data_IF_702347163013
#
_entry.id   IF_702347163013
#
_cell.length_a   1.000
_cell.length_b   1.000
_cell.length_c   1.000
_cell.angle_alpha   90.00
_cell.angle_beta   90.00
_cell.angle_gamma   90.00
#
_symmetry.space_group_name_H-M   'P 1'
#
loop_
_entity.id
_entity.type
_entity.pdbx_description
1 polymer ?
#
# COMPACT_ATOMS: atom_id res chain seq x y z
N UNK A 1 1.74 35.20 -16.11
CA UNK A 1 3.05 34.03 -16.12
C UNK A 1 3.33 33.23 -15.47
N UNK A 2 2.97 32.18 -16.29
CA UNK A 2 2.94 30.65 -15.46
C UNK A 2 4.58 30.06 -15.67
N UNK A 3 4.64 30.16 -13.79
CA UNK A 3 6.45 28.94 -13.81
C UNK A 3 6.39 28.18 -14.19
N UNK A 4 6.68 27.16 -15.75
CA UNK A 4 6.81 25.93 -15.80
C UNK A 4 7.91 25.95 -15.47
N UNK A 5 7.77 25.24 -13.96
CA UNK A 5 8.88 23.96 -12.93
C UNK A 5 8.91 23.30 -14.48
N UNK A 6 10.33 23.45 -14.68
CA UNK A 6 11.61 22.63 -15.69
C UNK A 6 12.03 21.51 -14.60
N UNK A 7 11.31 19.91 -15.02
CA UNK A 7 12.00 18.63 -14.29
C UNK A 7 12.94 18.99 -15.28
N UNK A 8 13.81 19.43 -15.49
CA UNK A 8 15.24 18.91 -16.05
C UNK A 8 15.70 17.11 -15.42
N UNK A 9 15.34 16.62 -16.57
CA UNK A 9 15.62 15.09 -16.50
C UNK A 9 16.95 15.19 -16.86
N UNK A 10 18.31 15.21 -15.60
CA UNK A 10 19.61 14.96 -16.38
C UNK A 10 19.60 13.49 -15.76
N UNK A 11 20.38 12.89 -17.35
CA UNK A 11 20.44 11.82 -17.49
C UNK A 11 21.79 10.70 -16.77
N UNK A 12 22.74 11.81 -16.22
CA UNK A 12 24.13 11.48 -15.63
C UNK A 12 23.31 11.82 -14.07
N UNK A 13 22.47 12.46 -13.49
CA UNK A 13 22.54 12.16 -11.90
C UNK A 13 22.10 10.68 -12.15
N UNK A 14 23.07 10.41 -10.39
CA UNK A 14 22.62 9.02 -9.75
C UNK A 14 21.23 8.85 -9.23
N UNK A 15 20.90 7.93 -9.49
CA UNK A 15 19.14 6.97 -8.78
C UNK A 15 19.02 7.89 -7.16
N UNK A 16 20.28 7.42 -6.91
CA UNK A 16 19.82 8.09 -5.11
C UNK A 16 20.05 9.43 -4.66
N UNK A 17 20.76 10.19 -5.56
CA UNK A 17 21.14 11.61 -5.55
C UNK A 17 18.96 12.00 -6.14
N UNK A 18 18.62 11.32 -6.85
CA UNK A 18 17.62 11.88 -7.61
C UNK A 18 16.32 11.65 -6.29
N UNK A 19 16.15 10.38 -5.96
CA UNK A 19 15.53 10.00 -4.59
C UNK A 19 15.76 11.13 -3.67
N UNK A 20 17.42 11.35 -3.27
CA UNK A 20 17.71 12.39 -2.57
C UNK A 20 16.76 13.66 -2.47
N UNK A 21 16.88 14.38 -3.37
CA UNK A 21 16.74 15.64 -3.89
C UNK A 21 15.01 15.20 -3.83
N UNK A 22 14.19 14.45 -4.42
CA UNK A 22 12.90 14.57 -4.24
C UNK A 22 12.49 14.16 -2.56
N UNK A 23 13.10 13.14 -2.09
CA UNK A 23 12.55 13.08 -0.82
C UNK A 23 11.87 14.23 0.33
N UNK A 24 13.09 15.25 0.41
CA UNK A 24 12.81 16.12 0.96
C UNK A 24 11.54 16.52 1.33
N UNK A 25 10.33 16.26 1.06
CA UNK A 25 8.97 16.87 1.00
C UNK A 25 7.95 15.43 0.57
N UNK A 26 8.69 15.01 0.46
CA UNK A 26 7.49 13.31 0.74
C UNK A 26 6.75 12.58 1.78
N UNK A 27 5.02 12.47 1.50
CA UNK A 27 4.75 11.74 2.11
C UNK A 27 5.02 10.44 2.16
N UNK A 28 5.53 9.80 1.57
CA UNK A 28 5.77 8.46 1.24
C UNK A 28 6.47 8.31 2.04
N UNK A 29 7.51 9.23 2.01
CA UNK A 29 9.28 8.96 3.16
C UNK A 29 8.63 8.67 4.40
N UNK A 30 8.08 9.69 4.56
CA UNK A 30 7.50 9.77 5.96
C UNK A 30 6.45 8.52 6.23
N UNK A 31 5.78 7.73 5.97
CA UNK A 31 5.06 6.64 6.02
C UNK A 31 6.56 5.47 6.21
N UNK A 32 7.07 5.26 5.49
CA UNK A 32 8.37 4.61 5.29
C UNK A 32 9.06 4.59 6.68
N UNK A 33 9.39 5.90 6.71
CA UNK A 33 10.38 6.13 8.58
C UNK A 33 8.82 5.55 9.16
N UNK A 34 7.84 6.30 9.23
CA UNK A 34 7.12 5.86 10.47
C UNK A 34 7.00 4.24 10.56
N UNK A 35 6.89 3.72 9.84
CA UNK A 35 6.97 2.27 9.63
C UNK A 35 8.15 1.44 10.37
N UNK A 36 9.21 1.87 9.91
CA UNK A 36 10.61 2.00 10.03
C UNK A 36 10.74 2.05 12.03
N UNK A 37 10.49 3.20 12.63
CA UNK A 37 10.36 3.79 13.81
C UNK A 37 9.61 2.50 14.72
N UNK A 38 8.15 2.22 14.23
CA UNK A 38 7.39 1.55 14.85
C UNK A 38 7.92 -0.20 14.76
N UNK A 39 8.87 -0.73 13.55
CA UNK A 39 9.22 -1.64 13.88
C UNK A 39 10.45 -1.68 14.61
N UNK A 40 11.10 -1.22 14.40
CA UNK A 40 12.53 -0.46 16.15
C UNK A 40 11.66 -0.94 17.72
N UNK A 41 10.87 0.26 17.70
CA UNK A 41 9.94 0.17 19.10
C UNK A 41 9.05 -1.27 19.37
N UNK A 42 8.33 -1.82 18.33
CA UNK A 42 8.26 -3.07 19.01
C UNK A 42 8.97 -4.51 19.06
N UNK A 43 10.64 -4.13 18.20
CA UNK A 43 11.68 -5.29 18.32
C UNK A 43 12.01 -4.88 19.94
N UNK A 44 12.57 -3.77 20.45
CA UNK A 44 12.92 -3.39 21.41
C UNK A 44 12.03 -3.95 22.78
N UNK A 45 11.14 -3.82 22.43
CA UNK A 45 9.62 -4.09 23.91
C UNK A 45 9.80 -5.57 23.72
N UNK A 46 9.45 -6.37 22.90
CA UNK A 46 9.08 -7.93 23.18
C UNK A 46 9.06 -8.64 21.92
N UNK A 47 10.12 -8.19 20.97
CA UNK A 47 10.36 -8.83 19.18
C UNK A 47 9.02 -8.96 18.06
N UNK A 48 9.19 -9.06 16.98
CA UNK A 48 8.52 -8.87 16.13
C UNK A 48 7.83 -10.52 15.73
N UNK A 49 8.48 -11.30 16.19
CA UNK A 49 8.06 -12.29 15.82
C UNK A 49 6.83 -12.89 16.75
N UNK A 50 6.49 -12.76 18.30
CA UNK A 50 5.25 -13.45 18.74
C UNK A 50 4.27 -12.65 18.74
N UNK A 51 3.39 -13.78 17.75
CA UNK A 51 2.01 -13.06 17.89
C UNK A 51 1.60 -12.58 19.12
N UNK A 52 1.71 -12.76 20.57
CA UNK A 52 1.16 -12.28 21.69
C UNK A 52 1.34 -10.90 21.57
N UNK A 53 2.80 -10.78 21.74
CA UNK A 53 3.43 -9.24 21.67
C UNK A 53 3.02 -8.36 20.96
N UNK A 54 2.50 -8.24 19.50
CA UNK A 54 1.87 -7.65 18.51
C UNK A 54 1.12 -7.52 18.22
N UNK A 55 -0.39 -8.38 19.30
CA UNK A 55 -1.62 -8.11 19.79
C UNK A 55 -1.54 -7.27 20.59
N UNK A 56 -0.61 -7.25 21.17
CA UNK A 56 -0.40 -6.27 22.85
C UNK A 56 0.01 -4.60 21.93
N UNK A 57 0.84 -4.76 20.54
CA UNK A 57 1.00 -3.41 20.26
C UNK A 57 -0.45 -3.27 19.26
N UNK A 58 -0.71 -3.84 18.95
CA UNK A 58 -2.08 -3.51 18.01
C UNK A 58 -2.30 -3.85 16.98
N UNK A 59 -1.62 -5.19 16.35
CA UNK A 59 -1.99 -5.68 15.32
C UNK A 59 -3.19 -6.30 15.17
N UNK A 60 -3.68 -6.75 13.87
CA UNK A 60 -5.20 -7.04 13.48
C UNK A 60 -5.56 -8.58 14.34
N UNK A 61 -6.51 -8.97 15.11
CA UNK A 61 -7.23 -9.98 15.46
C UNK A 61 -8.61 -10.05 15.83
N UNK A 62 -9.23 -10.86 14.96
CA UNK A 62 -10.48 -10.80 14.77
C UNK A 62 -11.18 -10.55 16.11
N UNK A 63 -11.80 -11.69 17.31
CA UNK A 63 -12.05 -11.34 18.48
C UNK A 63 -11.29 -10.37 18.98
N UNK A 64 -10.68 -9.79 19.01
CA UNK A 64 -10.58 -8.49 19.65
C UNK A 64 -10.60 -7.13 19.03
N UNK A 65 -11.02 -7.06 17.74
CA UNK A 65 -11.59 -6.21 16.70
C UNK A 65 -13.57 -6.21 16.93
N UNK A 66 -13.86 -7.56 17.18
CA UNK A 66 -15.19 -7.87 17.67
C UNK A 66 -15.91 -7.16 18.79
N UNK A 67 -14.97 -7.13 19.92
CA UNK A 67 -15.11 -6.44 21.50
C UNK A 67 -14.69 -5.17 21.48
N UNK A 68 -14.77 -4.47 20.46
CA UNK A 68 -14.90 -3.17 19.90
C UNK A 68 -13.27 -2.26 19.85
N UNK A 69 -11.91 -3.23 19.52
CA UNK A 69 -11.06 -2.46 19.40
C UNK A 69 -10.92 -2.33 18.08
N UNK A 70 -11.96 -1.09 17.23
CA UNK A 70 -11.80 -1.30 15.97
C UNK A 70 -10.58 -0.69 15.54
N UNK A 71 -9.66 0.05 16.19
CA UNK A 71 -7.96 0.85 15.76
C UNK A 71 -7.02 -0.05 15.39
N UNK A 72 -7.12 -1.30 15.64
CA UNK A 72 -6.44 -2.49 15.23
C UNK A 72 -6.38 -2.42 13.57
N UNK A 73 -7.48 -2.32 12.75
CA UNK A 73 -7.54 -2.26 11.21
C UNK A 73 -7.01 -1.10 11.08
N UNK A 74 -6.21 0.17 11.75
CA UNK A 74 -5.65 1.17 11.49
C UNK A 74 -3.60 0.87 11.84
N UNK A 75 -4.03 0.70 13.23
CA UNK A 75 -2.89 0.16 13.81
C UNK A 75 -1.65 -1.07 13.09
N UNK A 76 -2.32 -1.84 12.72
CA UNK A 76 -1.84 -3.44 12.24
C UNK A 76 -1.08 -2.85 10.78
N UNK A 77 -1.41 -1.81 10.45
CA UNK A 77 -1.21 -1.29 9.10
C UNK A 77 0.72 -0.67 8.92
N UNK A 78 1.05 -0.71 10.82
CA UNK A 78 1.88 -0.54 10.63
C UNK A 78 2.93 -1.17 11.38
N UNK A 79 2.60 -2.54 11.78
CA UNK A 79 3.33 -3.35 12.05
C UNK A 79 3.60 -4.29 11.74
N UNK A 80 4.70 -5.12 11.60
CA UNK A 80 5.64 -6.04 10.71
C UNK A 80 5.78 -7.20 11.67
N UNK A 81 5.69 -8.39 11.03
CA UNK A 81 6.23 -10.17 11.34
C UNK A 81 7.86 -10.20 10.96
N UNK A 82 8.74 -9.75 11.87
CA UNK A 82 10.27 -10.13 10.93
C UNK A 82 10.59 -9.18 9.65
N UNK A 83 11.78 -8.82 10.20
CA UNK A 83 13.05 -7.61 9.28
C UNK A 83 12.53 -7.88 7.59
N UNK A 84 12.35 -9.18 7.15
CA UNK A 84 12.22 -9.59 6.06
C UNK A 84 10.95 -8.96 5.59
N UNK A 85 9.93 -9.00 5.85
CA UNK A 85 8.66 -8.28 6.22
C UNK A 85 8.75 -7.01 5.97
N UNK A 86 8.77 -6.56 7.08
CA UNK A 86 9.69 -5.02 6.99
C UNK A 86 10.24 -4.39 5.55
N UNK A 87 11.36 -4.77 5.42
CA UNK A 87 12.25 -4.88 3.64
C UNK A 87 11.19 -5.05 2.41
N UNK A 88 10.39 -6.05 2.52
CA UNK A 88 9.55 -6.19 1.05
C UNK A 88 8.60 -5.00 1.07
N UNK A 89 7.91 -4.59 2.30
CA UNK A 89 6.93 -3.72 2.28
C UNK A 89 7.95 -2.42 2.03
N UNK A 90 8.56 -2.28 2.73
CA UNK A 90 10.10 -0.97 2.29
C UNK A 90 9.87 -0.58 1.61
N UNK A 91 10.10 -1.41 0.54
CA UNK A 91 10.80 -1.70 -0.90
C UNK A 91 10.12 -1.16 -1.75
N UNK A 92 8.84 -1.78 -2.02
CA UNK A 92 7.88 -1.16 -2.86
C UNK A 92 7.31 -0.19 -2.77
N UNK A 93 7.23 0.41 -1.16
CA UNK A 93 6.71 1.92 -0.90
C UNK A 93 8.16 2.65 -1.56
N UNK A 94 9.33 2.64 -0.93
CA UNK A 94 10.54 3.48 -1.90
C UNK A 94 10.30 3.68 -3.28
N UNK A 95 9.85 2.43 -4.04
CA UNK A 95 9.44 2.94 -5.87
C UNK A 95 8.18 3.21 -6.23
N UNK A 96 7.32 2.50 -5.37
CA UNK A 96 6.16 2.63 -6.09
C UNK A 96 5.30 3.79 -5.07
N UNK A 97 5.32 3.58 -4.14
CA UNK A 97 4.91 4.87 -3.20
C UNK A 97 5.61 5.87 -4.18
N UNK A 98 6.63 6.42 -4.57
CA UNK A 98 7.32 7.78 -4.77
C UNK A 98 6.74 8.31 -6.13
N UNK A 99 6.47 7.24 -7.54
CA UNK A 99 6.20 7.40 -8.52
C UNK A 99 4.56 7.75 -8.27
N UNK A 100 4.18 7.06 -7.57
CA UNK A 100 2.04 7.24 -7.47
C UNK A 100 2.13 8.81 -6.48
N UNK A 101 2.93 9.20 -5.60
CA UNK A 101 2.83 10.23 -4.67
C UNK A 101 3.34 11.43 -6.02
N UNK A 102 3.93 11.38 -6.72
CA UNK A 102 4.37 12.09 -7.81
C UNK A 102 3.32 12.75 -8.77
N UNK A 103 2.41 11.19 -9.37
CA UNK A 103 1.70 11.38 -10.27
C UNK A 103 0.38 11.94 -9.94
N UNK A 104 0.09 11.75 -8.43
CA UNK A 104 -1.63 12.50 -8.16
C UNK A 104 -1.49 13.44 -7.04
N UNK A 105 -0.59 13.32 -6.41
CA UNK A 105 -0.27 14.70 -5.57
C UNK A 105 -0.61 14.12 -3.94
N UNK A 106 0.20 14.96 -2.94
CA UNK A 106 0.61 13.81 -1.33
C UNK A 106 -1.08 13.58 -1.07
N UNK A 107 -1.88 14.08 -0.94
CA UNK A 107 -3.16 14.35 -0.29
C UNK A 107 -4.03 12.90 -0.86
N UNK A 108 -3.53 12.81 -2.20
CA UNK A 108 -4.10 11.65 -2.66
C UNK A 108 -3.55 10.91 -2.85
N UNK A 109 -2.48 10.50 -2.39
CA UNK A 109 -1.64 9.52 -2.39
C UNK A 109 -1.85 8.85 -1.34
N UNK A 110 -1.92 9.72 -0.05
CA UNK A 110 -2.89 9.35 1.39
C UNK A 110 -3.54 8.74 1.64
N UNK A 111 -4.71 9.65 0.83
CA UNK A 111 -6.11 8.79 1.01
C UNK A 111 -5.85 7.52 0.01
N UNK A 112 -5.45 7.11 -0.85
CA UNK A 112 -5.27 5.78 -1.50
C UNK A 112 -4.10 5.15 -0.90
N UNK A 113 -3.45 5.37 0.18
CA UNK A 113 -2.91 4.59 1.25
C UNK A 113 -3.43 4.03 2.24
N UNK A 114 -3.86 4.91 3.05
CA UNK A 114 -4.52 4.69 4.24
C UNK A 114 -5.88 4.53 3.78
N UNK A 115 -6.62 4.77 3.14
CA UNK A 115 -8.45 4.38 2.74
C UNK A 115 -7.99 3.23 2.37
N UNK A 116 -6.96 2.75 1.44
CA UNK A 116 -7.17 1.47 0.54
C UNK A 116 -6.48 0.31 1.71
N UNK A 117 -5.48 0.52 2.62
CA UNK A 117 -5.32 -0.26 3.45
C UNK A 117 -5.73 -0.65 4.66
N UNK A 118 -7.17 0.44 5.10
CA UNK A 118 -8.06 0.30 6.06
C UNK A 118 -9.40 -1.13 5.22
N UNK A 119 -9.24 -0.56 3.93
CA UNK A 119 -10.60 -1.48 3.46
C UNK A 119 -9.79 -2.74 2.98
N UNK A 120 -8.75 -3.25 2.63
CA UNK A 120 -7.52 -4.57 3.30
C UNK A 120 -7.63 -5.13 4.17
N UNK A 121 -7.70 -3.96 5.46
CA UNK A 121 -8.07 -4.85 6.53
C UNK A 121 -9.35 -5.53 7.41
N UNK A 122 -9.98 -4.49 6.84
CA UNK A 122 -11.38 -4.46 6.91
C UNK A 122 -11.81 -5.86 6.19
N UNK A 123 -11.59 -6.61 4.83
CA UNK A 123 -11.92 -7.74 3.52
C UNK A 123 -10.96 -8.63 4.83
N UNK A 124 -9.95 -8.54 5.35
CA UNK A 124 -9.48 -9.77 5.80
C UNK A 124 -9.95 -9.85 7.38
N UNK A 125 -10.16 -9.08 8.10
CA UNK A 125 -11.64 -8.66 9.24
C UNK A 125 -12.35 -10.01 8.89
N UNK A 126 -13.05 -9.48 7.90
CA UNK A 126 -14.56 -10.14 7.56
C UNK A 126 -14.59 -11.60 7.15
N UNK A 127 -12.92 -12.40 6.94
CA UNK A 127 -12.65 -13.38 6.32
C UNK A 127 -12.34 -14.26 7.16
N UNK A 128 -11.71 -13.57 8.46
CA UNK A 128 -11.52 -14.15 9.48
C UNK A 128 -12.60 -14.56 10.21
N UNK A 129 -14.01 -13.71 10.37
CA UNK A 129 -15.00 -13.93 11.29
C UNK A 129 -15.31 -14.99 10.07
N UNK A 130 -15.28 -15.18 8.81
CA UNK A 130 -16.60 -16.64 8.71
C UNK A 130 -15.36 -17.43 8.99
N UNK A 131 -13.87 -17.46 8.90
CA UNK A 131 -13.07 -18.75 9.50
C UNK A 131 -13.79 -19.03 10.95
N UNK A 132 -13.70 -18.13 11.76
CA UNK A 132 -14.17 -18.49 13.03
C UNK A 132 -15.39 -18.96 13.34
N UNK A 133 -16.56 -18.95 12.36
CA UNK A 133 -17.54 -19.27 12.29
C UNK A 133 -17.85 -20.76 11.69
N UNK A 134 -16.49 -21.44 11.09
CA UNK A 134 -16.51 -22.57 10.38
C UNK A 134 -15.53 -23.38 11.34
N UNK A 135 -15.25 -23.10 12.63
CA UNK A 135 -14.91 -23.64 13.83
C UNK A 135 -13.47 -23.78 13.16
N UNK A 136 -12.72 -22.65 12.67
CA UNK A 136 -11.27 -22.69 12.36
C UNK A 136 -10.47 -20.85 13.34
N UNK A 137 -9.08 -21.38 13.74
CA UNK A 137 -8.82 -20.47 14.87
C UNK A 137 -8.70 -19.49 14.01
N UNK A 138 -8.45 -18.23 14.87
CA UNK A 138 -8.50 -16.55 13.89
C UNK A 138 -6.86 -16.27 14.00
N UNK A 139 -6.57 -15.83 12.83
CA UNK A 139 -5.05 -15.07 12.54
C UNK A 139 -4.88 -14.25 13.67
N UNK A 140 -3.36 -13.54 13.60
CA UNK A 140 -3.57 -12.35 13.90
C UNK A 140 -2.33 -11.59 12.92
N UNK A 141 -3.10 -10.34 12.37
CA UNK A 141 -2.33 -9.84 10.99
C UNK A 141 -2.19 -8.79 11.61
N UNK A 142 -1.03 -8.35 10.24
CA UNK A 142 -0.03 -7.18 10.49
C UNK A 142 0.80 -6.31 9.04
N UNK A 143 0.87 -5.71 9.10
CA UNK A 143 1.78 -5.09 7.94
C UNK A 143 1.01 -4.00 6.87
N UNK A 144 2.10 -3.17 6.17
CA UNK A 144 1.55 -2.35 5.44
C UNK A 144 0.78 -3.19 4.06
N UNK A 145 1.16 -4.23 3.93
CA UNK A 145 0.81 -4.72 2.48
C UNK A 145 -0.34 -4.70 2.08
N UNK A 146 -1.55 -4.65 2.87
CA UNK A 146 -2.62 -4.22 2.31
C UNK A 146 -2.54 -2.30 1.44
N UNK A 147 -1.97 -1.50 2.23
CA UNK A 147 -1.88 -0.57 1.63
C UNK A 147 -0.94 -0.55 0.15
N UNK A 148 0.10 -1.22 0.16
CA UNK A 148 0.72 -1.16 -1.08
C UNK A 148 0.13 -1.89 -2.05
N UNK A 149 -0.70 -2.74 -2.06
CA UNK A 149 -1.62 -3.17 -2.75
C UNK A 149 -2.84 -1.92 -3.73
N UNK A 150 -2.99 -1.43 -2.40
CA UNK A 150 -3.97 -0.37 -3.02
C UNK A 150 -3.11 0.63 -3.28
N UNK A 151 -1.69 0.93 -3.67
CA UNK A 151 -0.82 1.88 -4.25
C UNK A 151 -0.92 0.76 -5.87
N UNK A 152 -0.85 -0.37 -5.72
CA UNK A 152 -0.23 -1.48 -7.07
C UNK A 152 -1.97 -1.26 -7.71
N UNK A 153 -3.15 -1.02 -6.88
CA UNK A 153 -3.94 -1.04 -7.58
C UNK A 153 -4.61 0.01 -8.46
N UNK A 154 -3.76 0.91 -7.61
CA UNK A 154 -4.16 2.86 -8.19
C UNK A 154 -3.23 2.76 -9.25
N UNK A 155 -2.09 2.09 -8.93
CA UNK A 155 -0.61 2.90 -10.14
C UNK A 155 -1.34 1.67 -11.61
N UNK A 156 -2.04 0.90 -11.35
CA UNK A 156 -2.36 -0.34 -13.03
C UNK A 156 -3.79 0.63 -13.18
N UNK A 157 -4.70 1.40 -12.42
CA UNK A 157 -5.61 2.27 -13.06
C UNK A 157 -5.00 3.59 -13.91
N UNK A 158 -4.27 4.29 -13.21
CA UNK A 158 -3.14 5.52 -13.78
C UNK A 158 -2.46 5.07 -15.00
N UNK A 159 -1.79 3.99 -14.64
CA UNK A 159 -1.04 3.42 -16.03
C UNK A 159 -1.89 3.32 -16.98
N UNK A 160 -3.31 2.21 -17.11
CA UNK A 160 -4.48 2.53 -18.10
C UNK A 160 -4.78 3.69 -18.82
N UNK A 161 -5.33 4.51 -17.89
CA UNK A 161 -4.92 6.01 -18.21
C UNK A 161 -3.92 6.57 -19.26
N UNK A 162 -2.92 6.32 -18.85
CA UNK A 162 -1.57 7.19 -19.38
C UNK A 162 -1.05 6.14 -19.97
N UNK A 163 -2.05 5.25 -21.03
CA UNK A 163 -1.40 4.47 -22.45
C UNK A 163 -0.55 3.65 -22.10
N UNK A 164 -0.63 2.99 -20.65
CA UNK A 164 0.07 1.89 -20.30
C UNK A 164 1.95 2.07 -19.95
N UNK A 165 1.85 3.63 -19.72
CA UNK A 165 3.45 4.22 -19.44
C UNK A 165 3.42 5.09 -18.84
N UNK A 166 4.26 5.04 -17.82
CA UNK A 166 4.55 6.01 -16.88
C UNK A 166 6.09 5.67 -16.46
N UNK A 167 6.54 6.78 -16.95
CA UNK A 167 8.45 6.86 -17.09
C UNK A 167 8.75 5.44 -17.70
N UNK A 168 9.51 4.75 -16.25
CA UNK A 168 10.18 3.43 -16.95
C UNK A 168 8.78 2.33 -16.44
N UNK A 169 7.76 2.42 -15.41
CA UNK A 169 6.81 1.71 -15.75
C UNK A 169 5.87 1.54 -16.59
N UNK A 170 5.76 0.17 -16.77
CA UNK A 170 4.42 -0.25 -17.60
C UNK A 170 3.27 -1.22 -16.94
N UNK A 171 2.27 -0.66 -17.42
CA UNK A 171 1.09 -2.10 -17.58
C UNK A 171 1.57 -3.06 -16.98
N UNK A 172 1.93 -3.80 -18.34
CA UNK A 172 2.28 -5.14 -18.49
C UNK A 172 3.52 -5.69 -16.93
N UNK A 173 4.46 -4.83 -17.00
CA UNK A 173 5.04 -4.81 -15.86
C UNK A 173 4.58 -5.32 -14.22
N UNK A 174 3.93 -3.76 -14.14
CA UNK A 174 2.86 -3.37 -12.79
C UNK A 174 2.13 -4.96 -12.57
N UNK A 175 1.30 -5.74 -13.70
CA UNK A 175 -0.17 -6.33 -14.00
C UNK A 175 1.05 -7.69 -13.40
N UNK A 176 2.30 -8.07 -13.99
CA UNK A 176 2.98 -9.19 -13.83
C UNK A 176 3.22 -9.18 -12.35
N UNK A 177 3.57 -8.21 -11.63
CA UNK A 177 4.20 -8.06 -10.40
C UNK A 177 3.28 -8.43 -9.43
N UNK A 178 2.12 -7.88 -9.80
CA UNK A 178 0.68 -8.17 -8.88
C UNK A 178 0.38 -8.97 -8.80
N UNK A 179 -0.16 -9.59 -9.95
CA UNK A 179 -0.48 -11.77 -10.09
C UNK A 179 0.78 -12.50 -9.63
N UNK A 180 1.95 -12.00 -9.60
CA UNK A 180 2.94 -12.76 -9.08
C UNK A 180 2.80 -12.69 -7.58
N UNK A 181 2.72 -11.66 -7.67
CA UNK A 181 2.80 -11.70 -5.26
C UNK A 181 1.30 -12.14 -4.99
N UNK A 182 0.51 -12.07 -5.67
CA UNK A 182 -0.71 -12.75 -5.66
C UNK A 182 -0.94 -14.45 -4.95
N UNK A 183 0.34 -14.83 -6.45
CA UNK A 183 0.28 -16.34 -6.66
C UNK A 183 1.10 -16.55 -5.49
N UNK A 184 2.23 -16.01 -4.95
CA UNK A 184 3.01 -16.28 -4.07
C UNK A 184 2.28 -15.98 -2.93
N UNK A 185 1.82 -14.98 -2.50
CA UNK A 185 0.81 -15.01 -1.12
C UNK A 185 -0.23 -16.45 -0.76
N UNK A 186 -1.08 -17.02 -2.14
CA UNK A 186 -1.59 -18.09 -2.10
C UNK A 186 -1.19 -19.52 -1.56
N UNK A 187 0.37 -19.62 -1.86
CA UNK A 187 1.02 -20.63 -1.80
C UNK A 187 1.71 -20.75 -0.04
N UNK A 188 1.64 -19.63 0.68
CA UNK A 188 2.08 -18.96 2.16
C UNK A 188 0.96 -18.70 2.85
N UNK A 189 1.06 -19.83 4.21
CA UNK A 189 -0.35 -19.68 4.98
C UNK A 189 0.22 -18.19 6.00
N UNK A 190 1.63 -17.54 5.67
CA UNK A 190 1.86 -16.29 6.43
C UNK A 190 1.19 -14.97 5.97
N UNK A 191 0.54 -15.09 4.93
CA UNK A 191 0.59 -14.17 3.82
C UNK A 191 -1.23 -13.62 3.35
N UNK A 192 -1.32 -12.45 4.62
CA UNK A 192 -2.95 -12.46 4.65
C UNK A 192 -3.13 -11.51 2.67
N UNK A 193 -3.87 -12.72 2.16
CA UNK A 193 -4.65 -12.23 0.70
C UNK A 193 -5.46 -11.29 0.50
N UNK A 194 -6.71 -11.62 1.46
CA UNK A 194 -7.78 -11.15 1.53
C UNK A 194 -7.57 -9.09 2.27
N UNK A 195 -6.57 -9.00 2.65
CA UNK A 195 -5.90 -7.94 2.60
C UNK A 195 -5.34 -6.74 1.71
N UNK A 196 -4.66 -7.95 0.80
CA UNK A 196 -4.07 -7.81 -0.67
C UNK A 196 -5.47 -7.59 -1.45
N UNK A 197 -6.37 -8.80 -1.72
CA UNK A 197 -7.18 -8.04 -2.71
C UNK A 197 -8.06 -6.87 -2.44
N UNK A 198 -8.02 -6.79 -1.00
CA UNK A 198 -9.30 -6.12 -0.38
C UNK A 198 -8.69 -4.49 -1.08
N UNK A 199 -7.14 -4.35 -0.26
CA UNK A 199 -6.45 -3.39 -0.61
C UNK A 199 -6.19 -2.67 -2.15
N UNK A 200 -6.22 -3.71 -3.16
CA UNK A 200 -5.81 -3.53 -4.77
C UNK A 200 -6.87 -2.86 -5.22
N UNK A 201 -8.02 -3.59 -4.74
CA UNK A 201 -9.55 -3.48 -5.40
C UNK A 201 -9.64 -1.68 -4.81
N UNK A 202 -9.42 -1.59 -3.69
CA UNK A 202 -10.41 -0.18 -3.35
C UNK A 202 -9.28 0.93 -3.73
N UNK A 203 -8.23 0.74 -4.06
CA UNK A 203 -6.88 1.54 -4.34
C UNK A 203 -7.30 1.75 -5.98
N UNK A 204 -7.77 0.68 -6.60
CA UNK A 204 -8.13 0.93 -7.93
C UNK A 204 -9.35 1.97 -7.74
N UNK A 205 -10.21 1.93 -6.75
CA UNK A 205 -11.75 2.46 -7.41
C UNK A 205 -11.65 3.69 -6.55
N UNK A 206 -10.60 3.98 -5.09
CA UNK A 206 -9.83 5.47 -5.34
C UNK A 206 -9.30 6.18 -5.93
N UNK A 207 -8.22 5.88 -6.96
CA UNK A 207 -7.54 5.67 -8.35
C UNK A 207 -8.87 7.06 -9.13
N UNK A 208 -9.49 5.59 -9.63
CA UNK A 208 -10.55 5.89 -10.35
C UNK A 208 -11.57 7.13 -9.75
N UNK A 209 -11.81 7.52 -8.80
CA UNK A 209 -12.74 8.76 -8.06
C UNK A 209 -11.83 10.07 -7.88
N UNK A 210 -10.89 9.73 -7.59
CA UNK A 210 -9.72 10.68 -7.13
C UNK A 210 -8.93 11.62 -8.18
N UNK A 211 -8.68 11.05 -9.22
CA UNK A 211 -8.00 11.25 -10.28
C UNK A 211 -8.75 12.57 -11.15
N UNK A 212 -8.79 13.50 -11.36
CA UNK A 212 -9.38 14.56 -12.39
C UNK A 212 -9.19 14.36 -13.67
N UNK A 213 -8.03 14.05 -14.01
CA UNK A 213 -7.11 13.61 -15.46
C UNK A 213 -8.20 12.53 -16.27
N UNK A 214 -9.38 11.52 -15.30
CA UNK A 214 -9.70 10.63 -15.88
C UNK A 214 -11.55 11.16 -16.45
N UNK A 215 -11.85 12.68 -15.62
CA UNK A 215 -12.88 13.37 -16.17
C UNK A 215 -12.52 13.85 -17.66
N UNK A 216 -11.49 14.43 -17.73
CA UNK A 216 -10.74 15.17 -18.88
C UNK A 216 -10.73 14.03 -20.14
N UNK A 217 -10.94 12.89 -20.46
CA UNK A 217 -10.19 11.90 -21.21
C UNK A 217 -12.01 11.36 -21.41
N UNK A 218 -12.64 11.57 -20.56
CA UNK A 218 -14.00 11.02 -20.34
C UNK A 218 -14.55 11.91 -21.18
N UNK A 219 -14.12 12.95 -21.10
CA UNK A 219 -15.50 14.61 -22.30
C UNK A 219 -14.85 14.53 -23.32
N UNK A 220 -13.08 13.93 -23.33
CA UNK A 220 -12.29 13.85 -25.29
C UNK A 220 -13.11 12.43 -25.69
N UNK A 221 -13.61 11.49 -25.39
CA UNK A 221 -14.18 10.28 -25.85
C UNK A 221 -15.15 10.75 -26.47
N UNK A 222 -15.83 11.21 -25.83
CA UNK A 222 -17.72 11.72 -26.19
C UNK A 222 -17.96 12.73 -27.30
N UNK A 223 -16.71 13.01 -27.74
CA UNK A 223 -16.88 14.14 -28.82
C UNK A 223 -16.55 13.52 -30.00
N UNK A 224 -18.19 13.60 -31.04
CA UNK A 224 -18.35 12.43 -32.28
C UNK A 224 -17.11 13.58 -33.51
#
# INVERSE_FOLDING_TARGET
>A
MEKQRKNSYDPNEDIVDRMWKRSKNSINLVIVVCNILVFLAVTLTGGTESSRHMMDCGAAYAPLIESGEYYRLFTSMFLHFGIQHLINNMLLLLFLGDYLERAVGKIRYLVIYLGGGLVGNLCSYLHELFLMKTGEAPAVSAGASGAVFSAVGAMLVLLAFRKGRLEDLTFRRMAVMAVLSLLVGCQSSNIDNFAHIGGFLAGAVLMAVLYPGMARIRKRGKRP
#
